data_IF_599674766357
#
_entry.id   IF_599674766357
#
_cell.length_a   1.000
_cell.length_b   1.000
_cell.length_c   1.000
_cell.angle_alpha   90.00
_cell.angle_beta   90.00
_cell.angle_gamma   90.00
#
_symmetry.space_group_name_H-M   'P 1'
#
loop_
_entity.id
_entity.type
_entity.pdbx_description
1 polymer ?
#
# COMPACT_ATOMS: atom_id res chain seq x y z
N UNK A 1 7.24 32.87 -19.65
CA UNK A 1 8.62 31.65 -18.94
C UNK A 1 8.14 31.76 -17.25
N UNK A 2 8.15 30.13 -16.92
CA UNK A 2 7.60 30.05 -15.85
C UNK A 2 9.05 29.34 -14.96
N UNK A 3 9.47 29.76 -13.63
CA UNK A 3 10.52 29.25 -12.67
C UNK A 3 9.97 27.91 -11.95
N UNK A 4 10.60 27.25 -11.99
CA UNK A 4 10.34 26.04 -10.67
C UNK A 4 11.64 24.89 -10.68
N UNK A 5 11.71 24.60 -9.37
CA UNK A 5 12.88 23.73 -8.71
C UNK A 5 13.06 22.29 -9.03
N UNK A 6 13.90 21.75 -9.51
CA UNK A 6 14.09 20.77 -9.80
C UNK A 6 14.09 19.84 -8.15
N UNK A 7 12.97 18.74 -8.10
CA UNK A 7 13.20 18.14 -7.09
C UNK A 7 13.69 16.33 -6.97
N UNK A 8 14.18 15.85 -8.29
CA UNK A 8 15.27 14.62 -8.18
C UNK A 8 16.19 14.29 -7.50
N UNK A 9 16.86 15.93 -7.37
CA UNK A 9 18.36 15.67 -6.70
C UNK A 9 18.47 16.56 -5.90
N UNK A 10 19.60 16.95 -4.55
CA UNK A 10 19.42 17.30 -3.92
C UNK A 10 19.85 18.70 -4.08
N UNK A 11 20.68 19.28 -5.35
CA UNK A 11 21.51 20.12 -5.79
C UNK A 11 19.73 21.20 -6.42
N UNK A 12 19.19 20.76 -6.54
CA UNK A 12 17.87 21.41 -6.47
C UNK A 12 17.64 22.79 -7.64
N UNK A 13 18.40 22.46 -8.68
CA UNK A 13 18.87 23.65 -9.80
C UNK A 13 17.45 24.20 -10.02
N UNK A 14 17.09 25.23 -10.40
CA UNK A 14 16.25 26.10 -10.85
C UNK A 14 15.96 26.10 -12.57
N UNK A 15 15.13 25.79 -13.00
CA UNK A 15 14.87 25.53 -14.36
C UNK A 15 13.71 26.92 -14.43
N UNK A 16 14.09 27.23 -16.39
CA UNK A 16 13.26 27.96 -16.42
C UNK A 16 12.54 27.54 -17.65
N UNK A 17 11.11 27.16 -17.70
CA UNK A 17 10.30 27.10 -18.56
C UNK A 17 9.61 27.61 -19.81
N UNK A 18 9.39 27.59 -21.03
CA UNK A 18 8.69 28.04 -22.10
C UNK A 18 7.32 27.29 -22.05
N UNK A 19 5.92 28.16 -21.62
CA UNK A 19 5.13 27.05 -21.58
C UNK A 19 4.29 27.91 -22.74
N UNK A 20 3.61 26.96 -23.56
CA UNK A 20 2.53 27.55 -24.75
C UNK A 20 1.39 26.08 -24.69
N UNK A 21 0.48 26.61 -24.58
CA UNK A 21 -1.02 25.64 -24.69
C UNK A 21 -0.71 24.47 -23.43
N UNK A 22 -0.36 24.70 -22.82
CA UNK A 22 0.07 23.38 -21.67
C UNK A 22 1.33 22.48 -22.19
N UNK A 23 2.05 22.91 -23.21
CA UNK A 23 3.54 22.22 -23.60
C UNK A 23 4.53 23.20 -23.45
N UNK A 24 5.75 22.16 -23.34
CA UNK A 24 6.88 22.59 -23.19
C UNK A 24 7.52 22.99 -24.55
N UNK A 25 7.61 24.30 -24.65
CA UNK A 25 8.39 24.70 -25.65
C UNK A 25 9.88 25.14 -25.60
N UNK A 26 10.35 25.41 -24.40
CA UNK A 26 11.38 25.12 -24.08
C UNK A 26 11.70 25.09 -22.47
N UNK A 27 13.07 24.49 -22.49
CA UNK A 27 13.73 24.04 -21.32
C UNK A 27 15.01 24.68 -21.04
N UNK A 28 15.36 25.61 -20.13
CA UNK A 28 16.48 26.41 -20.04
C UNK A 28 17.29 26.29 -18.56
N UNK A 29 18.27 26.80 -18.34
CA UNK A 29 18.74 26.83 -16.48
C UNK A 29 18.87 25.12 -16.07
N UNK A 30 18.43 23.81 -16.72
CA UNK A 30 18.56 22.75 -15.77
C UNK A 30 20.17 22.35 -15.81
N UNK A 31 20.55 21.97 -14.96
CA UNK A 31 22.26 21.90 -14.42
C UNK A 31 22.50 20.36 -15.13
N UNK A 32 21.55 19.70 -15.56
CA UNK A 32 21.20 18.00 -15.76
C UNK A 32 20.30 17.22 -16.79
N UNK A 33 20.39 15.96 -17.59
CA UNK A 33 19.24 16.05 -18.03
C UNK A 33 17.93 15.77 -17.42
N UNK A 34 18.30 14.95 -16.22
CA UNK A 34 17.17 14.23 -15.48
C UNK A 34 16.22 15.91 -15.19
N UNK A 35 17.04 16.86 -14.77
CA UNK A 35 16.14 18.01 -14.96
C UNK A 35 14.74 18.55 -16.05
N UNK A 36 15.43 18.62 -16.93
CA UNK A 36 14.76 18.66 -18.46
C UNK A 36 13.41 17.77 -18.38
N UNK A 37 14.16 17.00 -18.27
CA UNK A 37 13.26 15.14 -18.58
C UNK A 37 11.48 15.22 -16.66
N UNK A 38 12.10 15.82 -15.71
CA UNK A 38 11.33 16.59 -14.23
C UNK A 38 10.56 17.78 -14.90
N UNK A 39 10.77 18.29 -15.53
CA UNK A 39 10.35 19.79 -15.63
C UNK A 39 9.08 19.17 -16.92
N UNK A 40 9.25 18.49 -18.10
CA UNK A 40 8.63 18.09 -18.78
C UNK A 40 7.40 17.38 -18.21
N UNK A 41 7.98 15.87 -17.62
CA UNK A 41 6.76 15.71 -17.08
C UNK A 41 5.97 16.58 -15.76
N UNK A 42 6.72 17.01 -15.02
CA UNK A 42 5.62 17.97 -14.05
C UNK A 42 4.75 18.83 -14.88
N UNK A 43 4.84 19.54 -15.89
CA UNK A 43 4.15 20.34 -17.04
C UNK A 43 2.98 19.49 -17.51
N UNK A 44 3.25 18.55 -18.06
CA UNK A 44 2.43 17.86 -19.34
C UNK A 44 1.95 16.67 -18.36
N UNK A 45 2.13 15.92 -17.76
CA UNK A 45 1.65 14.77 -17.13
C UNK A 45 2.30 14.33 -15.86
N UNK A 46 1.93 15.50 -14.38
CA UNK A 46 2.46 15.19 -13.36
C UNK A 46 2.07 13.78 -12.64
N UNK A 47 3.03 12.70 -12.19
CA UNK A 47 3.19 11.98 -11.55
C UNK A 47 3.57 11.39 -10.27
N UNK A 48 3.29 10.80 -8.82
CA UNK A 48 3.27 10.93 -8.26
C UNK A 48 3.23 9.15 -7.29
N UNK A 49 3.78 8.88 -6.27
CA UNK A 49 3.94 7.69 -5.85
C UNK A 49 2.94 7.84 -5.15
N UNK A 50 2.11 6.98 -4.57
CA UNK A 50 0.50 6.92 -3.47
C UNK A 50 1.58 6.04 -2.11
N UNK A 51 1.31 7.30 -1.39
CA UNK A 51 1.54 6.29 0.17
C UNK A 51 0.41 6.06 0.80
N UNK A 52 0.03 5.11 1.61
CA UNK A 52 -1.22 4.73 2.20
C UNK A 52 -1.44 4.10 3.20
N UNK A 53 -2.70 3.74 3.62
CA UNK A 53 -2.54 2.43 4.43
C UNK A 53 -3.82 1.85 4.11
N UNK A 54 -3.51 0.50 4.17
CA UNK A 54 -5.00 -0.16 4.31
C UNK A 54 -5.45 -1.19 5.38
N UNK A 55 -6.59 -1.21 5.63
CA UNK A 55 -6.74 -1.71 7.07
C UNK A 55 -6.36 -3.09 6.74
N UNK A 56 -6.10 -3.98 7.69
CA UNK A 56 -5.88 -5.40 7.95
C UNK A 56 -6.51 -5.97 9.24
N UNK A 57 -6.91 -7.22 9.02
CA UNK A 57 -8.26 -8.13 9.54
C UNK A 57 -7.03 -9.35 10.35
N UNK A 58 -7.28 -9.35 11.61
CA UNK A 58 -6.75 -10.38 12.47
C UNK A 58 -4.76 -10.31 12.21
N UNK A 59 -4.60 -9.12 12.13
CA UNK A 59 -3.36 -8.96 12.34
C UNK A 59 -2.50 -8.24 13.63
N UNK A 60 -1.60 -8.49 13.96
CA UNK A 60 -0.36 -7.51 15.01
C UNK A 60 -0.89 -6.14 14.50
N UNK A 61 -0.99 -5.49 13.52
CA UNK A 61 -1.17 -4.32 13.06
C UNK A 61 -2.36 -3.68 12.60
N UNK A 62 -3.42 -3.09 12.98
CA UNK A 62 -4.68 -2.89 12.32
C UNK A 62 -4.69 -1.85 10.27
N UNK A 63 -3.26 -1.33 10.77
CA UNK A 63 -3.68 -0.62 9.45
C UNK A 63 -2.15 -0.90 9.29
N UNK A 64 -1.99 -1.45 7.66
CA UNK A 64 -0.60 -1.70 7.11
C UNK A 64 -0.32 -0.36 5.96
N UNK A 65 1.33 -0.30 6.09
CA UNK A 65 1.44 0.80 5.17
C UNK A 65 1.75 0.54 3.59
N UNK A 66 0.87 0.63 2.87
CA UNK A 66 1.03 0.64 1.59
C UNK A 66 1.62 2.03 0.64
N UNK A 67 2.56 1.74 -0.72
CA UNK A 67 2.37 2.18 -1.77
C UNK A 67 2.15 1.50 -2.74
N UNK A 68 1.94 2.95 -3.98
CA UNK A 68 2.57 2.60 -5.02
C UNK A 68 3.17 1.80 -6.05
N UNK A 69 4.11 0.73 -6.51
CA UNK A 69 5.09 0.29 -7.05
C UNK A 69 5.79 1.44 -8.08
N UNK A 70 5.00 2.34 -8.59
CA UNK A 70 5.54 3.44 -9.90
C UNK A 70 4.32 4.73 -9.51
N UNK A 71 5.04 5.73 -10.28
CA UNK A 71 4.51 6.68 -9.79
C UNK A 71 2.79 6.85 -11.09
N UNK A 72 1.69 7.18 -10.34
CA UNK A 72 0.23 7.41 -11.18
C UNK A 72 0.07 8.63 -11.33
N UNK A 73 -0.96 9.02 -12.46
CA UNK A 73 -1.25 10.69 -12.71
C UNK A 73 -1.73 11.47 -11.62
N UNK A 74 -1.33 12.43 -11.57
CA UNK A 74 -1.71 13.53 -10.30
C UNK A 74 -3.08 13.75 -10.38
N UNK A 75 -3.85 13.65 -11.18
CA UNK A 75 -5.11 14.13 -11.20
C UNK A 75 -5.65 12.42 -10.99
N UNK A 76 -5.20 11.56 -10.77
CA UNK A 76 -5.89 10.09 -10.16
C UNK A 76 -5.75 9.46 -8.96
N UNK A 77 -4.80 10.37 -8.06
CA UNK A 77 -4.47 10.19 -6.75
C UNK A 77 -6.03 10.22 -5.87
N UNK A 78 -6.97 10.94 -6.07
CA UNK A 78 -8.28 10.89 -5.37
C UNK A 78 -8.77 9.84 -5.52
N UNK A 79 -8.67 9.31 -6.89
CA UNK A 79 -9.41 7.90 -6.85
C UNK A 79 -8.91 6.86 -6.67
N UNK A 80 -7.44 7.02 -6.61
CA UNK A 80 -6.72 5.80 -6.27
C UNK A 80 -7.04 5.15 -4.86
N UNK A 81 -7.12 6.71 -3.96
CA UNK A 81 -7.31 7.06 -2.39
C UNK A 81 -8.50 6.26 -2.08
N UNK A 82 -9.87 6.69 -2.89
CA UNK A 82 -11.11 5.59 -2.89
C UNK A 82 -11.02 4.38 -2.87
N UNK A 83 -10.13 4.43 -4.10
CA UNK A 83 -10.07 2.26 -4.24
C UNK A 83 -9.31 2.03 -3.24
N UNK A 84 -8.73 2.30 -2.63
CA UNK A 84 -7.42 1.98 -1.44
C UNK A 84 -8.33 1.79 0.12
N UNK A 85 -8.88 2.68 0.22
CA UNK A 85 -10.17 2.73 1.09
C UNK A 85 -11.20 1.66 1.05
N UNK A 86 -11.38 0.95 0.24
CA UNK A 86 -12.19 -0.54 -0.14
C UNK A 86 -11.21 -2.03 0.64
N UNK A 87 -9.71 -1.60 0.44
CA UNK A 87 -9.04 -2.55 0.51
C UNK A 87 -9.00 -3.07 1.96
N UNK A 88 -9.31 -4.14 2.01
CA UNK A 88 -8.71 -5.15 3.14
C UNK A 88 -7.54 -6.47 3.20
N UNK A 89 -6.72 -6.33 3.93
CA UNK A 89 -5.72 -7.55 3.94
C UNK A 89 -6.57 -8.32 5.20
N UNK A 90 -6.46 -9.48 4.34
CA UNK A 90 -7.64 -10.43 5.22
C UNK A 90 -6.96 -11.23 5.47
N UNK A 91 -6.81 -12.23 7.04
CA UNK A 91 -6.61 -13.25 7.68
C UNK A 91 -5.11 -13.96 7.00
N UNK A 92 -4.23 -13.35 6.61
CA UNK A 92 -2.85 -13.95 6.06
C UNK A 92 -1.82 -12.30 6.66
N UNK A 93 -0.73 -13.00 7.02
CA UNK A 93 0.57 -12.19 7.25
C UNK A 93 1.06 -11.79 5.85
N UNK A 94 1.83 -10.64 6.04
CA UNK A 94 1.90 -9.75 4.86
C UNK A 94 3.51 -9.62 5.40
N UNK A 95 4.41 -9.61 4.05
CA UNK A 95 5.82 -9.06 4.01
C UNK A 95 6.26 -7.89 3.26
N UNK A 96 6.95 -6.83 4.02
CA UNK A 96 7.26 -5.83 2.71
C UNK A 96 7.57 -6.62 1.83
N UNK A 97 7.39 -5.51 0.63
CA UNK A 97 7.23 -5.80 -0.83
C UNK A 97 5.98 -6.67 -1.34
N UNK A 98 5.02 -7.53 -0.46
CA UNK A 98 3.82 -8.01 -0.82
C UNK A 98 3.13 -7.05 -1.43
N UNK A 99 2.53 -7.52 -3.04
CA UNK A 99 1.38 -6.80 -3.66
C UNK A 99 -0.11 -7.48 -2.94
N UNK A 100 -0.76 -6.25 -2.58
CA UNK A 100 -1.68 -5.91 -2.03
C UNK A 100 -2.96 -6.07 -3.29
N UNK A 101 -2.71 -5.17 -4.16
CA UNK A 101 -3.94 -5.48 -5.15
C UNK A 101 -2.82 -4.84 -6.61
N UNK A 102 -3.27 -5.40 -7.22
CA UNK A 102 -2.70 -6.01 -8.88
C UNK A 102 -3.13 -4.83 -9.80
N UNK A 103 -2.18 -3.94 -11.13
CA UNK A 103 -2.91 -2.74 -11.68
C UNK A 103 -4.05 -2.01 -11.03
N UNK A 104 -3.74 -1.07 -9.68
CA UNK A 104 -5.25 -0.38 -9.25
C UNK A 104 -5.57 0.92 -10.57
N UNK A 105 -6.93 0.18 -10.40
CA UNK A 105 -7.63 1.60 -11.35
C UNK A 105 -7.03 0.86 -12.99
N UNK A 106 -6.36 0.01 -13.46
CA UNK A 106 -5.91 -0.23 -14.79
C UNK A 106 -4.90 1.15 -15.43
N UNK A 107 -3.84 1.52 -13.89
CA UNK A 107 -2.93 2.53 -13.90
C UNK A 107 -1.50 1.80 -14.31
N UNK A 108 -1.57 0.71 -14.95
CA UNK A 108 -0.69 -0.03 -14.42
C UNK A 108 0.17 -0.33 -13.51
N UNK A 109 0.01 0.69 -12.44
CA UNK A 109 0.74 0.43 -10.99
C UNK A 109 0.01 -0.77 -10.17
N UNK A 110 0.73 -1.23 -9.17
CA UNK A 110 0.45 -1.82 -7.89
C UNK A 110 0.50 -1.04 -7.26
N UNK A 111 -0.58 -1.86 -6.01
CA UNK A 111 -0.15 -1.68 -5.03
C UNK A 111 0.28 -2.71 -3.85
N UNK A 112 1.30 -2.30 -2.79
CA UNK A 112 2.63 -2.91 -2.23
C UNK A 112 2.79 -2.67 -0.80
N UNK A 113 2.77 -3.96 0.21
CA UNK A 113 2.86 -3.36 1.47
C UNK A 113 4.63 -3.32 1.36
N UNK A 114 4.41 -2.01 3.02
CA UNK A 114 5.87 -1.43 3.30
C UNK A 114 6.48 -1.81 4.19
N UNK A 115 5.34 -2.83 5.40
CA UNK A 115 6.03 -3.10 6.41
C UNK A 115 5.60 -4.60 6.14
N UNK A 116 5.88 -5.76 6.97
CA UNK A 116 5.35 -6.77 7.35
C UNK A 116 4.50 -6.46 8.69
N UNK A 117 3.45 -7.47 8.42
CA UNK A 117 2.60 -7.75 9.88
C UNK A 117 2.20 -9.24 9.75
N UNK A 118 2.53 -9.69 10.60
CA UNK A 118 1.99 -11.05 11.66
C UNK A 118 0.64 -11.21 12.56
N UNK A 119 0.56 -12.66 12.46
CA UNK A 119 -0.71 -12.77 13.39
C UNK A 119 0.14 -12.47 14.78
N UNK A 120 -0.69 -11.69 15.79
CA UNK A 120 -0.63 -11.44 17.59
C UNK A 120 0.28 -12.36 18.21
N UNK A 121 1.03 -12.20 18.75
CA UNK A 121 1.87 -12.55 19.12
C UNK A 121 1.31 -14.25 20.33
N UNK A 122 0.31 -13.68 20.70
CA UNK A 122 -0.20 -14.98 21.65
C UNK A 122 -0.95 -16.14 20.49
N UNK A 123 -1.14 -15.09 19.45
CA UNK A 123 -1.55 -16.79 18.56
C UNK A 123 -0.95 -17.06 17.93
N UNK A 124 0.73 -16.90 17.57
CA UNK A 124 1.89 -17.28 17.14
C UNK A 124 2.28 -18.60 18.12
N UNK A 125 2.66 -18.28 19.08
CA UNK A 125 2.59 -18.88 20.62
C UNK A 125 1.22 -20.21 20.41
N UNK A 126 0.03 -20.12 20.36
CA UNK A 126 -0.93 -21.15 20.33
C UNK A 126 -0.59 -22.15 19.03
N UNK A 127 -0.60 -21.61 17.56
CA UNK A 127 -0.30 -22.41 16.56
C UNK A 127 0.96 -23.10 16.24
N UNK A 128 2.02 -22.31 17.24
CA UNK A 128 3.39 -22.97 17.18
C UNK A 128 3.01 -24.21 18.52
N UNK A 129 2.72 -24.38 19.60
CA UNK A 129 2.20 -25.13 20.40
C UNK A 129 1.55 -26.50 19.50
N UNK A 130 0.29 -26.31 18.83
CA UNK A 130 -0.08 -27.34 17.92
C UNK A 130 0.54 -27.54 16.52
N UNK A 131 1.54 -26.87 16.47
CA UNK A 131 2.60 -27.20 15.07
C UNK A 131 1.68 -27.09 14.08
N UNK A 132 1.06 -26.20 13.68
CA UNK A 132 -0.06 -25.63 12.91
C UNK A 132 0.69 -24.76 11.78
N UNK A 133 1.41 -25.18 11.25
CA UNK A 133 2.43 -24.14 10.09
C UNK A 133 1.51 -23.46 9.28
N UNK A 134 1.52 -22.20 8.78
CA UNK A 134 0.26 -21.57 7.99
C UNK A 134 0.58 -21.67 6.13
N UNK A 135 1.10 -22.66 5.92
CA UNK A 135 0.95 -22.91 4.50
C UNK A 135 -0.44 -23.26 4.02
N UNK A 136 -0.86 -24.36 5.56
CA UNK A 136 -2.29 -25.16 4.86
C UNK A 136 -3.35 -24.76 5.51
N UNK A 137 -3.34 -23.92 6.36
CA UNK A 137 -4.50 -23.58 7.32
C UNK A 137 -5.40 -22.40 6.84
N UNK A 138 -6.86 -22.49 6.59
CA UNK A 138 -7.27 -21.46 6.20
C UNK A 138 -7.86 -20.72 7.42
N UNK A 139 -7.66 -19.12 7.44
CA UNK A 139 -8.21 -18.43 8.44
C UNK A 139 -9.54 -17.59 8.12
N UNK A 140 -10.01 -17.29 9.40
CA UNK A 140 -11.07 -16.38 9.21
C UNK A 140 -10.99 -15.28 10.42
N UNK A 141 -10.68 -14.46 10.77
CA UNK A 141 -11.35 -13.26 11.32
C UNK A 141 -12.32 -12.31 11.36
N UNK A 142 -13.52 -12.62 12.56
CA UNK A 142 -14.52 -11.68 12.54
C UNK A 142 -14.39 -11.35 14.04
N UNK A 143 -15.19 -10.05 14.05
CA UNK A 143 -15.13 -9.45 15.70
C UNK A 143 -16.93 -9.16 15.41
N UNK A 144 -17.42 -9.59 16.77
CA UNK A 144 -19.30 -9.95 16.84
C UNK A 144 -19.22 -9.04 18.10
N UNK A 145 -20.42 -8.64 18.51
CA UNK A 145 -21.04 -8.11 19.58
C UNK A 145 -21.57 -9.10 20.57
N UNK A 146 -20.83 -8.96 22.02
CA UNK A 146 -21.42 -9.78 23.02
C UNK A 146 -21.76 -9.33 24.16
N UNK A 147 -22.75 -8.90 24.42
CA UNK A 147 -23.21 -7.98 25.92
C UNK A 147 -22.74 -7.22 25.89
N UNK A 148 -22.64 -6.22 24.58
CA UNK A 148 -22.21 -4.63 24.60
C UNK A 148 -20.39 -4.62 24.39
N UNK A 149 -20.13 -5.50 24.16
CA UNK A 149 -18.56 -5.57 24.43
C UNK A 149 -18.39 -6.30 22.33
N UNK A 150 -17.18 -5.93 21.85
CA UNK A 150 -16.76 -6.37 20.91
C UNK A 150 -15.43 -7.57 21.20
N UNK A 151 -15.73 -8.37 21.04
CA UNK A 151 -15.15 -9.80 20.48
C UNK A 151 -14.90 -10.60 18.91
N UNK A 152 -13.41 -10.29 19.15
CA UNK A 152 -12.72 -10.84 18.01
C UNK A 152 -12.82 -12.31 18.21
N UNK A 153 -12.44 -12.63 16.92
CA UNK A 153 -12.12 -14.30 17.07
C UNK A 153 -11.50 -14.45 15.39
N UNK A 154 -10.25 -15.54 15.73
CA UNK A 154 -10.03 -16.01 14.71
C UNK A 154 -10.00 -17.38 14.68
N UNK A 155 -10.84 -18.32 13.49
CA UNK A 155 -11.05 -19.65 13.08
C UNK A 155 -9.80 -20.36 12.57
N UNK A 156 -9.47 -20.86 12.62
CA UNK A 156 -8.06 -21.70 11.98
C UNK A 156 -8.52 -23.13 11.57
N UNK A 157 -8.36 -23.44 10.17
CA UNK A 157 -9.16 -24.79 9.81
C UNK A 157 -7.58 -25.16 8.85
N UNK A 158 -7.17 -26.43 9.93
CA UNK A 158 -5.83 -27.11 9.02
C UNK A 158 -6.30 -27.68 7.86
N UNK A 159 -5.89 -28.02 7.15
CA UNK A 159 -6.13 -29.16 6.20
C UNK A 159 -6.13 -30.35 6.67
N UNK A 160 -5.15 -30.87 7.59
CA UNK A 160 -4.90 -31.95 7.87
C UNK A 160 -5.52 -32.51 9.48
N UNK A 161 -6.64 -31.93 9.80
CA UNK A 161 -7.00 -32.02 10.97
C UNK A 161 -8.80 -31.95 10.95
N UNK A 162 -9.49 -33.22 11.69
CA UNK A 162 -10.48 -32.98 11.84
C UNK A 162 -11.68 -31.83 12.45
N UNK A 163 -10.59 -31.12 12.98
CA UNK A 163 -10.58 -29.86 13.88
C UNK A 163 -10.38 -28.68 14.13
N UNK A 164 -11.14 -27.28 14.18
CA UNK A 164 -11.29 -25.93 14.04
C UNK A 164 -10.27 -25.67 15.14
N UNK A 165 -9.50 -24.83 15.28
CA UNK A 165 -8.89 -23.29 16.33
C UNK A 165 -9.91 -22.36 16.08
N UNK A 166 -10.35 -22.15 17.40
CA UNK A 166 -10.68 -20.82 17.63
C UNK A 166 -10.32 -20.17 18.50
N UNK A 167 -9.40 -18.79 18.52
CA UNK A 167 -8.92 -18.66 19.81
C UNK A 167 -9.59 -16.76 19.65
N UNK A 168 -10.33 -16.78 20.52
CA UNK A 168 -10.83 -15.56 21.00
C UNK A 168 -10.69 -14.61 22.03
N UNK A 169 -10.06 -13.65 22.10
CA UNK A 169 -9.99 -12.10 22.30
C UNK A 169 -10.99 -11.09 22.28
N UNK A 170 -10.98 -9.85 23.58
CA UNK A 170 -12.25 -8.92 23.40
C UNK A 170 -11.24 -7.94 24.20
#
# INVERSE_FOLDING_TARGET
MKKMVCIECPKSCVINVGIDNKKIVSVKDNECPKGEKYARQEIENPKRIITSTVLAEGLDYKMIPVKTDRPVPKSKILDVMQEIKKVRVKDKPVSAGDLIVRNILGLEANLVATRSASYPEIIQKYLNYYSLYFKNVKHVFRTFKSCGEDISYHFFIPDNYKAAIVLVHG
#
